data_IF_535697828893
#
_entry.id   IF_535697828893
#
_cell.length_a   1.000
_cell.length_b   1.000
_cell.length_c   1.000
_cell.angle_alpha   90.00
_cell.angle_beta   90.00
_cell.angle_gamma   90.00
#
_symmetry.space_group_name_H-M   'P 1'
#
loop_
_entity.id
_entity.type
_entity.pdbx_description
1 polymer ?
#
# COMPACT_ATOMS: atom_id res chain seq x y z
N UNK A 1 -18.75 14.92 -19.93
CA UNK A 1 -18.18 13.56 -19.29
C UNK A 1 -17.19 14.11 -18.25
N UNK A 2 -17.60 14.42 -17.26
CA UNK A 2 -17.07 14.56 -16.06
C UNK A 2 -16.42 13.92 -15.17
N UNK A 3 -15.93 12.43 -15.58
CA UNK A 3 -15.13 11.80 -14.35
C UNK A 3 -13.96 11.68 -14.30
N UNK A 4 -13.25 12.45 -14.91
CA UNK A 4 -11.56 13.25 -14.97
C UNK A 4 -11.00 14.14 -14.02
N UNK A 5 -12.23 15.01 -13.48
CA UNK A 5 -11.58 15.97 -12.43
C UNK A 5 -11.32 16.37 -11.35
N UNK A 6 -11.80 14.83 -11.01
CA UNK A 6 -11.36 15.29 -9.35
C UNK A 6 -10.46 14.13 -8.96
N UNK A 7 -9.36 13.94 -9.69
CA UNK A 7 -8.81 12.77 -9.58
C UNK A 7 -7.32 13.87 -8.36
N UNK A 8 -7.58 13.91 -7.30
CA UNK A 8 -6.09 14.05 -6.24
C UNK A 8 -5.41 13.06 -6.09
N UNK A 9 -4.14 13.80 -5.65
CA UNK A 9 -2.83 13.37 -5.78
C UNK A 9 -3.09 11.73 -5.27
N UNK A 10 -3.94 11.59 -4.14
CA UNK A 10 -4.03 10.68 -3.28
C UNK A 10 -5.37 9.63 -3.73
N UNK A 11 -5.23 9.74 -4.88
CA UNK A 11 -5.73 8.54 -5.77
C UNK A 11 -5.01 8.76 -6.97
N UNK A 12 -4.09 9.55 -7.46
CA UNK A 12 -3.25 9.36 -8.69
C UNK A 12 -1.88 8.35 -8.09
N UNK A 13 -1.08 8.71 -7.10
CA UNK A 13 -0.77 7.69 -6.59
C UNK A 13 -0.43 6.60 -6.00
N UNK A 14 -1.62 6.10 -5.18
CA UNK A 14 -1.77 4.78 -5.10
C UNK A 14 -2.12 3.91 -6.76
N UNK A 15 -2.75 4.82 -7.46
CA UNK A 15 -3.44 4.51 -8.68
C UNK A 15 -1.59 4.03 -9.40
N UNK A 16 -0.88 5.31 -9.43
CA UNK A 16 0.69 4.97 -10.10
C UNK A 16 2.13 4.14 -9.72
N UNK A 17 1.58 3.63 -7.81
CA UNK A 17 2.37 2.73 -7.06
C UNK A 17 1.61 1.23 -7.29
N UNK A 18 0.82 0.88 -7.50
CA UNK A 18 0.11 0.30 -8.01
C UNK A 18 0.09 -0.46 -9.19
N UNK A 19 0.30 0.44 -10.47
CA UNK A 19 0.44 0.08 -11.69
C UNK A 19 2.09 -0.27 -12.00
N UNK A 20 2.77 0.12 -11.04
CA UNK A 20 4.61 -0.09 -11.07
C UNK A 20 4.80 -1.27 -10.47
N UNK A 21 4.23 -1.51 -9.28
CA UNK A 21 4.28 -2.91 -8.90
C UNK A 21 3.90 -3.73 -9.70
N UNK A 22 2.86 -3.29 -10.75
CA UNK A 22 2.19 -4.84 -11.83
C UNK A 22 2.88 -5.22 -12.64
N UNK A 23 3.51 -4.01 -13.19
CA UNK A 23 4.63 -4.09 -14.64
C UNK A 23 5.55 -4.12 -14.29
N UNK A 24 6.16 -4.36 -12.74
CA UNK A 24 7.66 -4.93 -11.89
C UNK A 24 7.93 -6.45 -12.84
N UNK A 25 8.53 -6.88 -13.93
CA UNK A 25 8.89 -8.34 -13.73
C UNK A 25 9.24 -9.21 -12.41
N UNK A 26 8.60 -10.03 -11.84
CA UNK A 26 9.54 -10.26 -10.37
C UNK A 26 10.57 -11.48 -11.02
N UNK A 27 11.81 -11.40 -10.85
CA UNK A 27 13.12 -11.78 -11.14
C UNK A 27 13.12 -13.47 -10.76
N UNK A 28 12.13 -13.80 -9.93
CA UNK A 28 12.72 -15.05 -9.11
C UNK A 28 11.70 -16.52 -9.97
N UNK A 29 11.80 -17.36 -10.12
CA UNK A 29 11.57 -18.82 -10.81
C UNK A 29 10.01 -18.42 -10.48
N UNK A 30 9.39 -19.26 -11.45
CA UNK A 30 7.16 -19.34 -11.23
C UNK A 30 7.69 -20.31 -10.59
N UNK A 31 6.42 -20.09 -9.13
CA UNK A 31 6.29 -21.63 -8.11
C UNK A 31 7.48 -21.24 -7.08
N UNK A 32 8.52 -20.57 -6.86
CA UNK A 32 9.63 -20.70 -5.69
C UNK A 32 8.70 -19.72 -4.57
N UNK A 33 9.21 -20.00 -3.20
CA UNK A 33 8.46 -19.58 -2.11
C UNK A 33 8.76 -17.83 -1.78
N UNK A 34 9.91 -17.44 -2.78
CA UNK A 34 10.07 -16.37 -2.71
C UNK A 34 9.75 -15.46 -3.81
N UNK A 35 8.90 -16.09 -4.47
CA UNK A 35 7.86 -15.54 -5.59
C UNK A 35 6.79 -15.14 -5.31
N UNK A 36 6.10 -16.31 -4.23
CA UNK A 36 5.11 -15.67 -3.24
C UNK A 36 4.76 -14.76 -2.29
N UNK A 37 6.00 -14.74 -1.77
CA UNK A 37 6.54 -13.86 -0.69
C UNK A 37 6.71 -12.20 -1.04
N UNK A 38 7.17 -11.77 -2.42
CA UNK A 38 7.22 -10.70 -3.48
C UNK A 38 5.85 -10.50 -3.86
N UNK A 39 4.93 -10.96 -3.95
CA UNK A 39 3.74 -10.52 -4.43
C UNK A 39 3.27 -10.36 -3.21
N UNK A 40 2.99 -11.29 -2.36
CA UNK A 40 2.20 -10.29 -1.20
C UNK A 40 2.79 -9.44 -0.79
N UNK A 41 4.22 -8.79 -0.65
CA UNK A 41 4.42 -7.61 -0.04
C UNK A 41 4.04 -6.88 -1.28
N UNK A 42 3.92 -7.25 -2.35
CA UNK A 42 3.40 -5.80 -3.55
C UNK A 42 2.05 -5.53 -3.18
N UNK A 43 0.65 -6.46 -2.66
CA UNK A 43 0.13 -6.60 -2.29
C UNK A 43 -0.21 -5.98 -1.29
N UNK A 44 0.25 -6.35 -0.51
CA UNK A 44 0.57 -5.46 0.91
C UNK A 44 0.54 -3.82 0.79
N UNK A 45 2.02 -3.28 -0.24
CA UNK A 45 2.30 -1.96 -0.91
C UNK A 45 1.10 -1.49 -1.16
N UNK A 46 0.43 -2.35 -2.04
CA UNK A 46 -0.45 -1.34 -3.01
C UNK A 46 -1.51 -0.98 -1.97
N UNK A 47 -2.18 -2.12 -1.05
CA UNK A 47 -3.56 -1.80 0.81
C UNK A 47 -2.68 -0.68 1.41
N UNK A 48 -1.34 -0.83 1.27
CA UNK A 48 -0.89 0.30 2.47
C UNK A 48 -1.32 2.00 1.68
N UNK A 49 -0.78 2.16 0.47
CA UNK A 49 -1.19 3.20 -0.47
C UNK A 49 -2.62 3.85 -0.47
N UNK A 50 -2.95 2.91 -0.95
CA UNK A 50 -5.10 3.43 -1.09
C UNK A 50 -5.69 3.01 -0.23
N UNK A 51 -4.98 3.05 1.10
CA UNK A 51 -5.62 3.36 2.57
C UNK A 51 -5.53 5.13 2.86
N UNK A 52 -4.49 5.86 1.73
CA UNK A 52 -4.12 7.25 2.18
C UNK A 52 -5.23 8.04 1.93
N UNK A 53 -6.51 7.48 0.99
CA UNK A 53 -7.25 8.75 0.41
C UNK A 53 -8.83 8.14 0.67
N UNK A 54 -8.96 7.23 1.92
CA UNK A 54 -10.44 6.37 2.26
C UNK A 54 -10.57 6.25 3.53
N UNK A 55 -10.83 7.54 4.23
CA UNK A 55 -11.07 7.73 5.63
C UNK A 55 -11.18 6.58 6.58
N UNK A 56 -12.01 5.85 7.31
CA UNK A 56 -12.36 5.20 8.12
C UNK A 56 -11.77 3.68 7.97
N UNK A 57 -11.93 3.53 6.55
CA UNK A 57 -11.58 2.04 5.40
C UNK A 57 -10.04 2.06 5.44
N UNK A 58 -9.02 3.21 5.69
CA UNK A 58 -7.85 3.06 5.72
C UNK A 58 -7.39 1.97 6.68
N UNK A 59 -7.87 2.18 8.28
CA UNK A 59 -7.10 1.21 8.88
C UNK A 59 -7.90 -0.21 8.53
N UNK A 60 -8.63 -0.21 8.38
CA UNK A 60 -8.84 -1.73 7.55
C UNK A 60 -7.81 -2.39 6.91
N UNK A 61 -7.36 -1.55 5.74
CA UNK A 61 -6.12 -1.90 4.89
C UNK A 61 -4.87 -1.67 5.71
N UNK A 62 -4.57 -1.08 6.31
CA UNK A 62 -3.58 -0.47 7.16
C UNK A 62 -3.35 -1.71 7.75
N UNK A 63 -4.35 -2.80 8.49
CA UNK A 63 -4.41 -3.86 8.77
C UNK A 63 -3.82 -4.75 7.58
N UNK A 64 -4.98 -4.76 7.08
CA UNK A 64 -4.40 -6.01 5.85
C UNK A 64 -2.85 -5.56 5.44
N UNK A 65 -2.57 -4.65 4.95
CA UNK A 65 -1.00 -4.47 4.91
C UNK A 65 0.02 -4.63 5.97
N UNK A 66 0.03 -4.60 6.90
CA UNK A 66 0.57 -4.49 8.00
C UNK A 66 0.76 -6.06 8.37
N UNK A 67 -0.60 -7.06 8.01
CA UNK A 67 -0.75 -8.39 7.97
C UNK A 67 0.61 -9.12 6.94
N UNK A 68 -0.01 -8.29 6.42
CA UNK A 68 0.93 -8.91 4.94
C UNK A 68 2.84 -8.50 4.65
N UNK A 69 3.05 -7.28 5.43
CA UNK A 69 4.24 -7.07 5.95
C UNK A 69 5.11 -8.18 7.02
N UNK A 70 3.98 -8.46 8.12
CA UNK A 70 4.49 -10.02 9.04
C UNK A 70 4.64 -11.34 8.28
N UNK A 71 3.67 -11.05 7.41
CA UNK A 71 3.50 -12.59 6.34
C UNK A 71 5.22 -12.35 5.43
N UNK A 72 5.55 -11.32 4.99
CA UNK A 72 7.02 -11.19 4.18
C UNK A 72 8.16 -10.97 5.05
N UNK A 73 8.03 -10.51 6.04
CA UNK A 73 8.79 -11.08 7.34
C UNK A 73 9.47 -12.37 7.54
N UNK A 74 8.45 -12.67 8.07
CA UNK A 74 8.31 -14.74 8.38
C UNK A 74 8.59 -15.71 6.91
N UNK A 75 8.13 -15.12 5.54
CA UNK A 75 8.99 -15.79 4.14
C UNK A 75 10.02 -15.21 4.23
N UNK A 76 11.11 -14.67 4.88
CA UNK A 76 12.81 -14.39 4.77
C UNK A 76 12.88 -13.00 3.86
N UNK A 77 11.75 -12.18 3.87
CA UNK A 77 12.09 -10.72 3.25
C UNK A 77 11.86 -10.04 4.26
N UNK A 78 12.71 -9.46 5.41
CA UNK A 78 12.75 -8.42 6.43
C UNK A 78 12.92 -6.87 5.35
N UNK A 79 13.39 -7.17 4.60
CA UNK A 79 14.06 -5.51 4.31
C UNK A 79 12.17 -5.13 3.66
N UNK A 80 11.42 -5.84 2.64
CA UNK A 80 10.54 -5.37 1.91
C UNK A 80 8.80 -5.33 3.11
N UNK A 81 9.08 -6.94 4.15
CA UNK A 81 8.03 -6.77 4.76
C UNK A 81 7.93 -5.44 6.00
N UNK A 82 9.37 -5.17 6.58
CA UNK A 82 9.50 -3.97 7.19
C UNK A 82 8.81 -2.66 6.72
N UNK A 83 9.40 -2.29 5.58
CA UNK A 83 8.49 -1.16 4.55
C UNK A 83 7.07 -0.95 4.52
N UNK A 84 6.60 -2.19 4.61
CA UNK A 84 4.96 -2.51 4.21
C UNK A 84 4.59 -2.29 5.55
N UNK A 85 5.07 -3.05 6.78
CA UNK A 85 4.76 -2.74 8.29
C UNK A 85 4.66 -0.86 8.47
N UNK A 86 6.29 -0.41 8.03
CA UNK A 86 6.51 0.69 8.29
C UNK A 86 4.84 1.96 7.50
N UNK A 87 5.12 1.70 6.18
CA UNK A 87 3.69 2.68 5.51
C UNK A 87 2.98 1.85 6.22
N UNK A 88 2.43 1.12 6.55
CA UNK A 88 1.08 0.58 7.01
C UNK A 88 0.60 1.46 7.78
N UNK A 89 1.38 2.18 8.83
CA UNK A 89 1.24 2.99 10.05
C UNK A 89 1.08 4.31 10.19
N UNK A 90 2.26 4.56 8.72
CA UNK A 90 2.59 6.11 8.35
C UNK A 90 1.17 6.10 7.75
N UNK A 91 1.15 6.30 6.75
CA UNK A 91 0.52 6.94 5.64
C UNK A 91 -1.16 6.74 6.56
N UNK A 92 -1.57 5.66 7.04
CA UNK A 92 -2.91 6.19 7.91
C UNK A 92 -3.24 7.52 8.63
N UNK A 93 -2.14 7.29 9.34
CA UNK A 93 -1.52 8.91 9.89
C UNK A 93 -1.95 9.97 9.69
N UNK A 94 -0.45 10.14 8.16
CA UNK A 94 -0.90 11.29 7.57
C UNK A 94 -2.24 11.78 7.12
N UNK A 95 -3.11 10.53 6.11
CA UNK A 95 -3.82 10.48 5.48
C UNK A 95 -5.17 11.32 6.88
N UNK A 96 -5.43 10.68 7.87
CA UNK A 96 -5.87 11.41 8.78
C UNK A 96 -5.71 12.81 9.31
N UNK A 97 -3.74 13.09 9.66
CA UNK A 97 -3.98 14.52 9.88
C UNK A 97 -4.22 15.41 8.69
N UNK A 98 -4.25 14.75 7.57
CA UNK A 98 -4.41 16.01 6.02
C UNK A 98 -6.47 16.17 6.39
N UNK A 99 -6.90 15.01 6.74
CA UNK A 99 -8.68 15.06 6.33
C UNK A 99 -9.20 16.36 7.71
N UNK A 100 -8.05 16.07 8.26
CA UNK A 100 -8.34 17.18 9.87
C UNK A 100 -7.71 18.51 9.42
N UNK A 101 -6.77 18.60 8.76
CA UNK A 101 -6.29 20.21 8.43
C UNK A 101 -6.90 20.49 6.84
N UNK A 102 -7.63 20.00 6.37
CA UNK A 102 -8.91 20.21 5.39
C UNK A 102 -9.90 20.70 6.40
N UNK A 103 -10.74 19.89 7.37
CA UNK A 103 -11.54 20.10 8.01
C UNK A 103 -11.92 21.32 8.87
N UNK A 104 -10.66 21.90 9.08
CA UNK A 104 -10.04 22.88 10.22
C UNK A 104 -9.84 23.85 9.34
N UNK A 105 -9.55 24.49 8.08
CA UNK A 105 -8.66 25.24 7.33
C UNK A 105 -10.01 26.11 6.70
#
# INVERSE_FOLDING_TARGET
>A
MPFIADLDVFDLLPLAVTVILLVRKNPYSHGSQEWQSLRICRVGLALAFWGMGLGLVCYALALAAFILGIVGIVKGRTGYGVVVIVLSVVLPVLGTVFDLYDLLG
#
